data_IF_005772879531
#
_entry.id   IF_005772879531
#
_cell.length_a   1.000
_cell.length_b   1.000
_cell.length_c   1.000
_cell.angle_alpha   90.00
_cell.angle_beta   90.00
_cell.angle_gamma   90.00
#
_symmetry.space_group_name_H-M   'P 1'
#
loop_
_entity.id
_entity.type
_entity.pdbx_description
1 polymer ?
#
# COMPACT_ATOMS: atom_id res chain seq x y z
N UNK A 1 -72.70 -31.12 16.52
CA UNK A 1 -71.37 -31.58 16.45
C UNK A 1 -71.21 -30.99 15.68
N UNK A 2 -70.59 -29.40 16.34
CA UNK A 2 -69.66 -28.56 15.27
C UNK A 2 -69.20 -28.75 14.19
N UNK A 3 -68.69 -28.55 13.20
CA UNK A 3 -67.99 -28.61 11.59
C UNK A 3 -67.41 -27.37 11.98
N UNK A 4 -65.80 -26.93 12.25
CA UNK A 4 -65.39 -25.54 12.24
C UNK A 4 -64.10 -25.84 11.06
N UNK A 5 -64.73 -25.26 10.22
CA UNK A 5 -63.56 -25.27 8.80
C UNK A 5 -62.64 -23.60 9.52
N UNK A 6 -61.41 -24.31 9.19
CA UNK A 6 -60.49 -23.21 9.26
C UNK A 6 -60.03 -23.23 8.12
N UNK A 7 -59.72 -21.06 7.85
CA UNK A 7 -59.40 -20.50 6.36
C UNK A 7 -57.50 -21.04 6.59
N UNK A 8 -56.94 -21.48 6.16
CA UNK A 8 -55.24 -21.65 5.16
C UNK A 8 -55.06 -20.27 5.09
N UNK A 9 -54.71 -19.74 6.42
CA UNK A 9 -53.60 -18.57 6.36
C UNK A 9 -52.44 -19.10 5.44
N UNK A 10 -52.22 -18.68 4.28
CA UNK A 10 -51.27 -18.50 3.27
C UNK A 10 -50.28 -17.26 3.69
N UNK A 11 -49.12 -17.74 4.73
CA UNK A 11 -48.36 -16.11 5.11
C UNK A 11 -47.33 -16.53 3.67
N UNK A 12 -47.52 -15.28 2.83
CA UNK A 12 -46.85 -14.72 1.76
C UNK A 12 -45.59 -14.25 2.67
N UNK A 13 -44.07 -15.07 2.35
CA UNK A 13 -42.84 -14.90 2.69
C UNK A 13 -42.59 -13.35 1.76
N UNK A 14 -42.76 -12.46 2.35
CA UNK A 14 -41.83 -11.38 1.46
C UNK A 14 -40.59 -11.61 1.53
N UNK A 15 -39.79 -12.27 0.78
CA UNK A 15 -38.53 -12.18 0.24
C UNK A 15 -38.06 -10.75 0.43
N UNK A 16 -37.45 -9.87 1.37
CA UNK A 16 -37.06 -9.49 1.42
C UNK A 16 -35.70 -9.44 0.54
N UNK A 17 -35.57 -9.10 -0.72
CA UNK A 17 -34.29 -8.85 -1.32
C UNK A 17 -33.86 -7.22 -0.81
N UNK A 18 -33.10 -7.84 0.04
CA UNK A 18 -31.94 -6.45 0.20
C UNK A 18 -31.76 -5.84 -0.52
N UNK A 19 -31.60 -4.93 -1.41
CA UNK A 19 -31.07 -4.25 -2.22
C UNK A 19 -29.66 -4.09 -2.08
N UNK A 20 -28.71 -4.74 -2.42
CA UNK A 20 -27.06 -5.10 -2.32
C UNK A 20 -27.07 -3.89 -3.19
N UNK A 21 -27.05 -2.44 -2.34
CA UNK A 21 -25.80 -1.98 -3.28
C UNK A 21 -24.94 -2.03 -2.78
N UNK A 22 -24.11 -2.90 -3.70
CA UNK A 22 -22.64 -3.10 -3.71
C UNK A 22 -22.33 -1.10 -3.76
N UNK A 23 -21.57 -0.91 -2.81
CA UNK A 23 -20.88 0.22 -3.39
C UNK A 23 -20.03 0.19 -4.51
N UNK A 24 -19.73 0.99 -5.64
CA UNK A 24 -19.67 0.31 -6.78
C UNK A 24 -18.19 0.16 -6.92
N UNK A 25 -16.93 0.46 -6.06
CA UNK A 25 -15.87 0.01 -5.91
C UNK A 25 -15.35 -1.22 -5.18
N UNK A 26 -16.70 -1.73 -4.49
CA UNK A 26 -16.35 -2.99 -3.31
C UNK A 26 -16.80 -4.20 -3.87
N UNK A 27 -15.89 -5.16 -3.86
CA UNK A 27 -16.26 -6.29 -4.51
C UNK A 27 -16.89 -7.45 -3.29
N UNK A 28 -18.14 -8.22 -3.85
CA UNK A 28 -18.52 -8.63 -3.41
C UNK A 28 -17.43 -9.84 -2.48
N UNK A 29 -17.61 -10.46 -1.32
CA UNK A 29 -17.25 -11.39 -0.28
C UNK A 29 -16.11 -11.49 -0.12
N UNK A 30 -15.59 -10.41 0.24
CA UNK A 30 -14.01 -10.42 1.31
C UNK A 30 -14.18 -9.66 1.98
N UNK A 31 -13.87 -10.61 2.97
CA UNK A 31 -13.75 -10.18 4.85
C UNK A 31 -12.68 -9.47 5.02
N UNK A 32 -11.41 -9.53 4.49
CA UNK A 32 -10.73 -8.38 4.68
C UNK A 32 -10.36 -7.10 4.56
N UNK A 33 -9.78 -6.24 5.07
CA UNK A 33 -9.48 -5.03 4.24
C UNK A 33 -8.67 -4.96 3.13
N UNK A 34 -9.34 -4.29 2.41
CA UNK A 34 -8.43 -4.08 1.33
C UNK A 34 -9.00 -3.11 0.33
N UNK A 35 -7.32 -2.31 -0.62
CA UNK A 35 -7.42 -1.28 -1.41
C UNK A 35 -7.96 -1.49 -2.87
N UNK A 36 -9.20 -1.31 -3.89
CA UNK A 36 -9.13 -1.51 -5.16
C UNK A 36 -8.21 -0.32 -5.52
N UNK A 37 -6.99 -1.12 -7.13
CA UNK A 37 -6.27 -0.01 -7.66
C UNK A 37 -7.39 0.06 -8.73
N UNK A 38 -6.96 1.00 -9.21
CA UNK A 38 -7.83 1.34 -11.13
C UNK A 38 -7.10 0.53 -12.35
N UNK A 39 -5.84 0.11 -11.41
CA UNK A 39 -4.64 -0.27 -12.52
C UNK A 39 -3.51 -1.68 -11.75
N UNK A 40 -3.70 -2.82 -12.28
CA UNK A 40 -2.62 -4.18 -11.73
C UNK A 40 -1.50 -3.74 -10.97
N UNK A 41 0.03 -2.77 -12.12
CA UNK A 41 0.78 -2.81 -12.48
C UNK A 41 1.45 -1.91 -11.76
N UNK A 42 0.99 -0.71 -11.20
CA UNK A 42 1.96 0.44 -10.79
C UNK A 42 1.63 0.72 -8.86
N UNK A 43 2.01 1.65 -9.04
CA UNK A 43 1.39 2.25 -7.39
C UNK A 43 1.06 3.16 -7.52
N UNK A 44 -0.33 2.81 -8.53
CA UNK A 44 -1.79 4.00 -8.54
C UNK A 44 -2.23 3.74 -6.89
N UNK A 45 -2.91 5.46 -6.91
CA UNK A 45 -3.62 5.69 -5.95
C UNK A 45 -5.18 4.64 -5.75
N UNK A 46 -5.37 4.41 -4.51
CA UNK A 46 -6.27 3.56 -4.22
C UNK A 46 -7.76 4.33 -4.69
N UNK A 47 -8.43 3.50 -5.69
CA UNK A 47 -9.94 3.98 -5.31
C UNK A 47 -10.42 4.39 -4.38
N UNK A 48 -10.27 3.63 -3.24
CA UNK A 48 -10.67 3.84 -1.66
C UNK A 48 -10.02 2.58 -0.71
N UNK A 49 -11.29 2.43 0.07
CA UNK A 49 -10.62 0.96 1.11
C UNK A 49 -12.26 0.19 1.03
N UNK A 50 -12.30 -0.96 1.35
CA UNK A 50 -13.08 -1.87 1.34
C UNK A 50 -12.88 -2.76 2.04
N UNK A 51 -14.14 -2.79 3.01
CA UNK A 51 -14.32 -4.24 3.93
C UNK A 51 -15.64 -4.93 4.04
N UNK A 52 -15.75 -6.16 4.00
CA UNK A 52 -17.06 -6.59 4.07
C UNK A 52 -18.33 -5.89 3.09
N UNK A 53 -17.69 -5.96 2.08
CA UNK A 53 -18.67 -5.14 0.65
C UNK A 53 -19.09 -3.79 0.98
N UNK A 54 -18.27 -2.99 1.77
CA UNK A 54 -18.57 -1.90 2.29
C UNK A 54 -17.18 -0.95 2.43
N UNK A 55 -17.63 0.45 1.41
CA UNK A 55 -16.78 1.13 1.42
C UNK A 55 -16.43 2.26 2.77
N UNK A 56 -14.99 1.96 2.98
CA UNK A 56 -14.29 2.57 4.68
C UNK A 56 -13.78 3.55 4.45
N UNK A 57 -13.50 3.80 3.15
CA UNK A 57 -12.25 5.09 2.84
C UNK A 57 -12.25 6.05 4.41
N UNK A 58 -13.49 6.53 4.68
CA UNK A 58 -13.41 8.01 5.41
C UNK A 58 -13.39 7.11 6.73
N UNK A 59 -13.49 5.70 6.99
CA UNK A 59 -13.52 5.98 8.51
C UNK A 59 -11.87 5.25 8.70
N UNK A 60 -11.01 5.04 7.54
CA UNK A 60 -9.61 4.98 7.84
C UNK A 60 -9.00 6.17 7.38
N UNK A 61 -9.54 7.02 6.52
CA UNK A 61 -8.66 8.47 5.92
C UNK A 61 -9.40 9.63 7.11
N UNK A 62 -10.53 9.82 7.61
CA UNK A 62 -10.92 10.82 7.78
C UNK A 62 -11.52 11.75 6.61
N UNK A 63 -11.37 13.10 6.75
CA UNK A 63 -11.39 13.78 5.81
C UNK A 63 -10.33 13.96 4.80
N UNK A 64 -9.50 13.02 4.96
CA UNK A 64 -8.18 13.18 3.86
C UNK A 64 -8.14 12.05 3.22
N UNK A 65 -7.04 11.85 1.69
CA UNK A 65 -7.09 11.07 1.11
C UNK A 65 -6.01 10.09 0.96
N UNK A 66 -6.56 9.04 1.00
CA UNK A 66 -5.55 7.65 0.76
C UNK A 66 -4.64 7.86 -0.31
N UNK A 67 -3.16 7.56 -0.50
CA UNK A 67 -2.61 7.95 -1.65
C UNK A 67 -1.49 6.47 -1.73
N UNK A 68 -1.80 5.93 -1.41
CA UNK A 68 -0.78 4.47 -1.74
C UNK A 68 -1.49 3.22 -0.38
N UNK A 69 -1.74 2.52 -0.83
CA UNK A 69 -1.60 1.29 0.00
C UNK A 69 -0.80 -0.68 -0.20
N UNK A 70 -0.35 -0.86 0.67
CA UNK A 70 -0.12 -2.22 0.24
C UNK A 70 -0.28 -3.22 1.58
N UNK A 71 -0.21 -4.28 0.76
CA UNK A 71 -0.78 -5.46 1.62
C UNK A 71 0.45 -6.03 2.27
N UNK A 72 0.35 -6.55 3.66
CA UNK A 72 0.95 -7.43 4.22
C UNK A 72 1.70 -8.54 4.09
N UNK A 73 0.61 -9.46 2.65
CA UNK A 73 0.41 -11.08 2.19
C UNK A 73 0.61 -11.93 2.46
N UNK A 74 -0.24 -11.46 3.97
CA UNK A 74 -0.52 -12.41 5.14
C UNK A 74 -2.03 -11.88 5.44
N UNK A 75 -2.45 -10.58 5.75
CA UNK A 75 -3.93 -10.43 5.61
C UNK A 75 -4.43 -9.93 6.73
N UNK A 76 -3.26 -9.53 7.95
CA UNK A 76 -3.15 -8.82 8.82
C UNK A 76 -3.57 -7.55 9.10
N UNK A 77 -2.43 -6.66 8.67
CA UNK A 77 -2.33 -5.43 8.14
C UNK A 77 -2.02 -4.96 7.29
N UNK A 78 -2.64 -4.17 7.13
CA UNK A 78 -2.81 -3.31 5.54
C UNK A 78 -2.21 -1.50 5.97
N UNK A 79 -0.92 -1.62 5.29
CA UNK A 79 -0.47 0.00 5.95
C UNK A 79 -0.60 0.67 4.35
N UNK A 80 -0.87 2.20 4.89
CA UNK A 80 -1.36 2.66 3.51
C UNK A 80 -0.85 4.17 3.85
N UNK A 81 -1.38 5.09 3.19
CA UNK A 81 -0.38 6.89 3.86
C UNK A 81 -1.79 7.64 3.13
N UNK A 82 -2.16 8.46 4.16
CA UNK A 82 -2.55 9.42 3.87
C UNK A 82 -2.19 10.73 3.66
N UNK A 83 -2.62 11.47 2.95
CA UNK A 83 -1.87 13.12 2.32
C UNK A 83 -2.53 13.71 2.74
N UNK A 84 -2.15 14.90 3.81
CA UNK A 84 -2.92 15.93 4.43
C UNK A 84 -2.06 17.37 3.59
N UNK A 85 -2.94 18.73 3.60
CA UNK A 85 -2.47 19.81 3.20
C UNK A 85 -1.76 19.76 1.87
N UNK A 86 -2.55 19.44 1.20
CA UNK A 86 -2.10 19.20 -0.76
C UNK A 86 -3.00 19.76 -1.72
N UNK A 87 -2.18 19.78 -2.63
CA UNK A 87 -3.64 20.29 -4.30
C UNK A 87 -4.48 18.63 -4.89
N UNK A 88 -3.91 17.60 -4.11
CA UNK A 88 -4.39 16.39 -4.45
C UNK A 88 -3.52 15.61 -5.35
N UNK A 89 -2.46 16.22 -5.84
CA UNK A 89 -1.32 15.47 -6.70
C UNK A 89 -0.18 15.31 -6.09
N UNK A 90 0.23 16.55 -4.50
CA UNK A 90 1.43 16.41 -4.03
C UNK A 90 0.85 16.94 -2.45
N UNK A 91 1.34 16.23 -1.31
CA UNK A 91 0.99 16.72 -0.25
C UNK A 91 1.83 16.87 0.88
N UNK A 92 1.80 18.28 1.48
CA UNK A 92 2.40 18.72 2.20
C UNK A 92 2.98 17.87 3.58
N UNK A 93 2.07 17.50 4.00
CA UNK A 93 1.94 16.24 5.22
C UNK A 93 1.46 15.06 4.93
N UNK A 94 2.26 14.04 4.64
CA UNK A 94 1.68 12.74 4.85
C UNK A 94 2.13 12.04 6.03
N UNK A 95 0.93 10.92 6.37
CA UNK A 95 0.75 9.50 7.75
C UNK A 95 1.36 8.39 6.61
N UNK A 96 1.83 7.32 7.14
CA UNK A 96 1.94 6.20 7.09
C UNK A 96 1.17 5.77 8.37
N UNK A 97 -0.30 4.80 7.85
CA UNK A 97 -1.38 4.72 9.22
C UNK A 97 -1.10 2.73 8.40
N UNK A 98 -1.26 2.23 9.73
CA UNK A 98 -1.91 0.76 9.68
C UNK A 98 -3.10 0.51 9.75
N UNK A 99 -3.83 -0.39 9.05
CA UNK A 99 -5.36 -0.23 9.65
C UNK A 99 -5.07 -2.36 9.81
N UNK A 100 -5.84 -3.16 10.58
CA UNK A 100 -6.25 -3.93 11.11
C UNK A 100 -7.76 -4.75 11.51
N UNK A 101 -8.19 -5.95 11.94
CA UNK A 101 -9.02 -6.40 12.66
C UNK A 101 -9.16 -6.85 13.53
N UNK A 102 -9.51 -6.33 14.37
CA UNK A 102 -9.70 -7.06 16.29
C UNK A 102 -10.30 -7.78 16.14
N UNK A 103 -10.33 -8.64 17.45
CA UNK A 103 -11.02 -9.88 17.84
C UNK A 103 -12.49 -9.59 17.70
N UNK A 104 -12.94 -8.53 17.84
CA UNK A 104 -14.45 -8.24 17.82
C UNK A 104 -15.03 -8.57 16.32
N UNK A 105 -14.07 -7.97 15.31
CA UNK A 105 -14.57 -7.58 14.09
C UNK A 105 -14.29 -5.83 13.96
N UNK A 106 -13.74 -5.38 14.45
CA UNK A 106 -13.60 -4.09 14.55
C UNK A 106 -12.56 -3.34 13.70
N UNK A 107 -12.92 -2.33 12.69
CA UNK A 107 -11.41 -1.73 12.34
C UNK A 107 -10.82 -1.44 13.25
N UNK A 108 -9.59 -1.43 13.02
CA UNK A 108 -8.46 -0.62 14.00
C UNK A 108 -7.57 -0.03 13.16
N UNK A 109 -6.87 1.30 13.35
CA UNK A 109 -6.16 2.07 12.87
C UNK A 109 -4.85 2.47 13.74
N UNK A 110 -4.22 2.61 12.72
CA UNK A 110 -2.87 3.02 14.29
C UNK A 110 -2.41 4.18 13.06
N UNK A 111 -1.45 5.24 13.69
CA UNK A 111 -0.54 6.12 12.70
C UNK A 111 1.08 5.14 13.09
N UNK A 112 1.69 4.88 12.50
CA UNK A 112 3.50 4.25 11.88
C UNK A 112 4.35 5.37 11.79
N UNK A 113 4.23 6.14 10.75
CA UNK A 113 5.14 7.11 10.60
C UNK A 113 4.27 8.32 10.28
N UNK A 114 4.49 9.83 10.65
CA UNK A 114 4.51 10.87 10.09
C UNK A 114 5.55 11.61 9.52
N UNK A 115 5.54 12.81 8.28
CA UNK A 115 6.39 13.15 7.78
C UNK A 115 6.62 14.29 9.07
N UNK A 116 5.82 15.07 9.29
CA UNK A 116 6.52 16.35 10.17
C UNK A 116 6.23 17.35 9.20
N UNK A 117 6.43 18.52 9.55
CA UNK A 117 6.77 19.64 9.02
C UNK A 117 7.84 19.71 7.70
N UNK A 118 7.81 19.73 6.53
CA UNK A 118 8.96 19.93 5.43
C UNK A 118 9.69 21.02 6.05
N UNK A 119 10.95 20.43 5.69
CA UNK A 119 11.69 21.47 6.18
C UNK A 119 12.77 21.99 4.84
N UNK A 120 12.25 22.80 4.23
CA UNK A 120 12.53 23.36 3.11
C UNK A 120 13.98 24.16 3.28
N UNK A 121 14.87 24.78 4.07
CA UNK A 121 16.03 24.91 3.91
C UNK A 121 17.03 23.47 4.11
N UNK A 122 16.52 22.23 4.58
CA UNK A 122 17.26 20.84 4.29
C UNK A 122 16.42 19.87 3.51
N UNK A 123 15.97 20.60 1.96
CA UNK A 123 15.08 19.63 1.24
C UNK A 123 15.19 17.97 1.61
N UNK A 124 16.76 17.47 1.80
CA UNK A 124 17.58 16.16 1.35
C UNK A 124 16.88 15.58 2.91
N UNK A 125 16.32 16.02 4.14
CA UNK A 125 15.99 15.32 5.27
C UNK A 125 14.14 15.48 5.22
N UNK A 126 13.94 15.95 4.25
CA UNK A 126 12.16 16.44 4.12
C UNK A 126 12.11 14.93 3.38
N UNK A 127 10.55 14.36 4.44
CA UNK A 127 10.07 13.20 3.56
C UNK A 127 8.46 13.90 3.35
N UNK A 128 8.67 14.16 2.15
CA UNK A 128 7.66 14.89 1.10
C UNK A 128 6.58 14.19 0.25
N UNK A 129 5.47 14.14 0.53
CA UNK A 129 4.78 13.22 -0.12
C UNK A 129 4.86 11.68 -0.01
N UNK A 130 4.80 11.09 0.97
CA UNK A 130 5.48 9.66 1.33
C UNK A 130 4.17 8.80 1.12
N UNK A 131 4.74 7.31 0.33
CA UNK A 131 3.94 6.46 -0.36
C UNK A 131 4.50 5.15 -0.75
N UNK A 132 3.54 4.64 0.22
CA UNK A 132 4.13 2.63 0.98
C UNK A 132 3.56 1.98 -0.64
N UNK A 133 5.06 1.49 -0.82
CA UNK A 133 5.45 0.79 -2.44
C UNK A 133 5.17 -0.62 -2.34
N UNK A 134 5.86 -1.22 -1.03
CA UNK A 134 5.73 -2.65 -0.81
C UNK A 134 6.09 -3.06 0.55
N UNK A 135 5.41 -4.38 0.65
CA UNK A 135 5.79 -4.73 2.46
C UNK A 135 6.70 -6.52 2.09
N UNK A 136 7.48 -6.88 3.20
CA UNK A 136 8.06 -8.06 2.90
C UNK A 136 7.64 -8.47 4.17
N UNK A 137 7.11 -9.28 4.04
CA UNK A 137 6.14 -10.55 5.54
C UNK A 137 7.45 -11.04 6.28
N UNK A 138 8.32 -11.60 5.21
CA UNK A 138 9.41 -12.90 6.04
C UNK A 138 10.53 -11.45 6.89
N UNK A 139 10.48 -10.22 6.55
CA UNK A 139 11.71 -9.47 7.11
C UNK A 139 10.93 -8.54 8.26
N UNK A 140 9.71 -8.43 7.49
CA UNK A 140 8.59 -7.00 8.49
C UNK A 140 9.22 -5.90 7.82
N UNK A 141 9.60 -5.49 6.63
CA UNK A 141 10.25 -4.65 5.84
C UNK A 141 9.16 -3.91 4.94
N UNK A 142 8.62 -2.55 5.66
CA UNK A 142 7.71 -1.91 4.86
C UNK A 142 8.97 -0.56 3.85
N UNK A 143 8.43 -0.93 2.80
CA UNK A 143 9.50 0.33 1.51
C UNK A 143 8.22 1.54 1.32
N UNK A 144 8.94 2.86 1.33
CA UNK A 144 7.88 3.52 0.85
C UNK A 144 8.82 4.59 0.02
N UNK A 145 7.97 5.37 -1.11
CA UNK A 145 8.88 6.23 -1.29
C UNK A 145 8.63 7.94 -0.98
N UNK A 146 9.39 8.94 -1.26
CA UNK A 146 8.79 9.86 -0.94
C UNK A 146 9.12 11.03 -2.52
N UNK A 147 9.10 11.97 -2.59
CA UNK A 147 9.30 12.99 -3.71
C UNK A 147 10.80 13.44 -3.38
N UNK A 148 11.55 13.32 -4.41
CA UNK A 148 13.16 13.50 -3.67
C UNK A 148 13.35 14.93 -4.64
N UNK A 149 14.44 15.98 -4.00
CA UNK A 149 14.61 17.27 -4.88
C UNK A 149 15.49 17.40 -5.98
N UNK A 150 15.65 16.15 -6.79
CA UNK A 150 16.98 16.23 -7.70
C UNK A 150 16.65 15.59 -8.76
N UNK A 151 15.27 14.77 -9.13
CA UNK A 151 14.93 14.28 -10.85
C UNK A 151 14.17 12.54 -10.68
N UNK A 152 14.56 11.86 -9.81
CA UNK A 152 13.81 10.44 -9.06
C UNK A 152 13.31 10.49 -7.62
N UNK A 153 12.93 9.75 -7.28
CA UNK A 153 12.02 9.59 -5.67
C UNK A 153 13.34 9.52 -4.89
N UNK A 154 12.67 9.38 -3.81
CA UNK A 154 13.68 8.92 -2.95
C UNK A 154 13.44 7.76 -2.00
N UNK A 155 13.64 6.45 -2.07
CA UNK A 155 13.68 4.92 -1.46
C UNK A 155 13.60 4.80 -0.20
N UNK A 156 13.13 4.83 0.67
CA UNK A 156 13.32 4.56 1.95
C UNK A 156 12.52 2.69 2.75
N UNK A 157 12.79 2.62 3.97
CA UNK A 157 12.38 1.45 4.63
C UNK A 157 12.16 1.86 6.05
N UNK A 158 11.17 1.03 6.26
CA UNK A 158 10.97 0.84 7.68
C UNK A 158 11.01 -0.33 8.29
N UNK A 159 12.42 -0.75 8.91
CA UNK A 159 12.21 -2.00 9.72
C UNK A 159 11.33 -2.18 11.02
N UNK A 160 10.06 -3.23 11.10
CA UNK A 160 9.17 -3.34 11.69
C UNK A 160 9.58 -4.33 12.85
N UNK A 161 8.94 -4.14 14.02
CA UNK A 161 9.77 -4.95 15.81
C UNK A 161 9.59 -6.28 14.80
N UNK A 162 8.29 -6.62 14.05
CA UNK A 162 8.16 -8.05 14.03
C UNK A 162 7.18 -7.79 12.76
N UNK A 163 6.40 -9.34 11.75
CA UNK A 163 5.47 -9.06 11.18
C UNK A 163 4.55 -8.71 11.88
N UNK A 164 3.26 -7.80 10.82
CA UNK A 164 2.30 -7.25 11.29
C UNK A 164 2.56 -6.41 12.71
N UNK A 165 3.55 -5.90 12.59
CA UNK A 165 3.79 -4.48 13.82
C UNK A 165 3.25 -3.48 13.19
N UNK A 166 2.80 -2.42 14.08
CA UNK A 166 2.70 -1.29 14.34
C UNK A 166 4.53 -0.43 14.76
N UNK A 167 5.28 -0.93 15.15
CA UNK A 167 6.16 -0.55 16.02
C UNK A 167 7.57 -0.70 14.74
N UNK A 168 8.29 0.94 15.17
CA UNK A 168 8.71 0.50 13.58
C UNK A 168 10.24 0.53 14.91
N UNK A 169 11.11 -0.19 14.43
CA UNK A 169 12.30 -0.63 15.24
C UNK A 169 13.69 0.20 14.46
N UNK A 170 13.91 0.57 13.01
CA UNK A 170 14.51 1.42 12.42
C UNK A 170 13.74 2.21 11.18
N UNK A 171 13.98 3.59 10.78
CA UNK A 171 14.19 4.14 9.78
C UNK A 171 15.64 4.04 8.68
N UNK A 172 15.38 3.93 7.48
CA UNK A 172 16.91 4.11 6.74
C UNK A 172 16.55 4.46 5.48
N UNK A 173 17.25 5.55 5.05
CA UNK A 173 17.40 6.03 3.51
C UNK A 173 17.49 5.16 2.63
N UNK A 174 17.82 4.10 1.76
CA UNK A 174 18.52 3.14 0.86
C UNK A 174 18.83 3.64 -0.45
N UNK A 175 18.13 4.85 -1.17
CA UNK A 175 18.55 5.30 -2.40
C UNK A 175 17.24 6.37 -3.33
N UNK A 176 18.06 7.10 -4.06
CA UNK A 176 17.35 7.64 -5.36
C UNK A 176 16.67 6.63 -6.44
N UNK A 177 15.70 6.85 -6.98
CA UNK A 177 15.08 6.28 -7.98
C UNK A 177 13.49 5.87 -7.38
N UNK A 178 12.62 4.63 -7.89
CA UNK A 178 11.02 4.16 -7.64
C UNK A 178 11.71 2.98 -7.60
N UNK A 179 11.16 2.08 -6.82
CA UNK A 179 10.31 0.66 -6.45
C UNK A 179 9.61 0.50 -7.41
N UNK A 180 10.12 -0.96 -8.08
CA UNK A 180 9.73 -1.67 -9.26
C UNK A 180 9.04 -3.06 -8.71
N UNK A 181 9.86 -3.09 -7.33
CA UNK A 181 9.70 -5.26 -6.89
C UNK A 181 9.94 -5.26 -5.77
N UNK A 182 9.23 -5.89 -4.75
CA UNK A 182 9.91 -6.14 -3.60
C UNK A 182 9.70 -7.96 -3.61
N UNK A 183 10.93 -8.28 -3.17
CA UNK A 183 11.14 -9.64 -3.30
C UNK A 183 11.69 -10.13 -2.35
N UNK A 184 12.27 -11.67 -2.06
CA UNK A 184 13.10 -12.26 -1.16
C UNK A 184 14.38 -12.12 -1.24
N UNK A 185 15.30 -11.10 -2.12
CA UNK A 185 16.76 -10.96 -1.52
C UNK A 185 16.58 -9.51 -1.05
N UNK A 186 15.30 -8.61 -1.55
CA UNK A 186 15.25 -6.98 -1.05
C UNK A 186 14.67 -6.58 -2.21
N UNK A 187 14.57 -5.68 -1.84
CA UNK A 187 14.08 -4.13 -3.06
C UNK A 187 14.64 -4.01 -4.52
N UNK A 188 13.96 -3.78 -5.41
CA UNK A 188 14.63 -3.73 -6.79
C UNK A 188 13.73 -2.29 -7.09
N UNK A 189 15.20 -1.53 -7.44
CA UNK A 189 15.02 -0.14 -7.50
C UNK A 189 15.34 0.80 -8.67
N UNK A 190 14.19 1.18 -9.61
CA UNK A 190 14.72 1.30 -10.80
C UNK A 190 15.12 2.73 -10.59
N UNK A 191 16.45 3.07 -11.40
CA UNK A 191 17.32 4.16 -11.30
C UNK A 191 17.21 4.87 -12.62
N UNK A 192 16.65 5.97 -13.13
CA UNK A 192 16.73 6.69 -14.15
C UNK A 192 18.42 8.11 -14.02
N UNK A 193 18.95 7.81 -15.26
CA UNK A 193 20.34 8.71 -15.00
C UNK A 193 20.20 9.19 -16.74
N UNK A 194 20.75 10.18 -16.63
CA UNK A 194 21.62 10.98 -17.71
C UNK A 194 22.47 11.35 -17.87
N UNK A 195 23.27 10.29 -18.87
CA UNK A 195 24.40 10.49 -19.43
C UNK A 195 24.47 11.10 -20.68
N UNK A 196 25.86 12.82 -20.42
CA UNK A 196 25.45 13.41 -21.47
C UNK A 196 24.80 13.19 -23.21
N UNK A 197 24.41 12.43 -23.56
CA UNK A 197 23.67 12.60 -24.54
C UNK A 197 22.32 11.22 -24.74
N UNK A 198 21.88 10.76 -22.94
CA UNK A 198 21.21 9.31 -23.23
C UNK A 198 20.62 9.15 -21.96
N UNK A 199 19.57 9.36 -21.78
CA UNK A 199 18.70 8.72 -20.90
C UNK A 199 18.97 6.94 -20.53
N UNK A 200 19.16 6.61 -19.24
CA UNK A 200 19.58 4.97 -19.33
C UNK A 200 18.63 4.80 -17.99
N UNK A 201 17.84 3.86 -17.89
CA UNK A 201 17.04 3.40 -17.20
C UNK A 201 17.31 1.69 -16.62
N UNK A 202 18.11 1.84 -15.59
CA UNK A 202 18.48 0.62 -14.77
C UNK A 202 17.86 -0.03 -13.50
N UNK A 203 16.96 -0.94 -13.52
CA UNK A 203 16.76 -1.62 -11.71
C UNK A 203 18.03 -2.43 -11.40
N UNK A 204 18.21 -1.71 -10.16
CA UNK A 204 18.75 -2.68 -9.09
C UNK A 204 18.41 -3.32 -8.16
N UNK A 205 18.96 -4.31 -7.51
CA UNK A 205 18.57 -5.27 -6.52
C UNK A 205 19.77 -4.53 -5.15
N UNK A 206 18.69 -4.21 -4.38
CA UNK A 206 19.56 -3.73 -3.15
C UNK A 206 18.80 -5.07 -2.00
N UNK A 207 19.74 -5.25 -1.74
CA UNK A 207 20.19 -6.66 -0.36
C UNK A 207 19.04 -5.84 0.99
N UNK A 208 18.79 -6.98 1.93
CA UNK A 208 18.18 -6.84 3.42
C UNK A 208 19.03 -5.65 4.05
N UNK A 209 20.37 -5.52 3.31
CA UNK A 209 21.11 -5.05 4.43
C UNK A 209 21.27 -3.72 3.59
N UNK A 210 20.22 -3.33 2.88
CA UNK A 210 19.97 -2.07 2.07
C UNK A 210 21.62 -1.66 1.54
N UNK A 211 22.33 -2.58 1.06
CA UNK A 211 23.60 -2.57 -0.20
C UNK A 211 23.20 -2.51 -1.48
N UNK A 212 23.48 -2.28 -2.50
CA UNK A 212 23.18 -2.15 -4.11
C UNK A 212 24.41 -3.57 -4.49
N UNK A 213 23.33 -4.38 -4.76
CA UNK A 213 24.07 -5.90 -5.00
C UNK A 213 24.36 -5.93 -6.61
N UNK A 214 23.70 -5.47 -7.97
CA UNK A 214 23.92 -6.23 -9.06
C UNK A 214 22.59 -4.77 -9.90
N UNK A 215 22.90 -4.97 -10.86
CA UNK A 215 21.78 -4.27 -12.26
C UNK A 215 20.48 -5.89 -12.12
N UNK A 216 19.65 -5.81 -12.49
CA UNK A 216 18.63 -7.04 -12.17
C UNK A 216 18.08 -7.47 -13.87
N UNK A 217 18.21 -8.25 -14.92
CA UNK A 217 17.55 -8.26 -15.99
C UNK A 217 16.59 -8.49 -15.85
N UNK A 218 15.26 -7.43 -16.03
CA UNK A 218 14.44 -6.37 -16.14
C UNK A 218 13.63 -7.43 -17.37
N UNK A 219 14.27 -8.00 -18.62
CA UNK A 219 13.78 -8.77 -19.45
C UNK A 219 13.01 -10.24 -19.11
N UNK A 220 13.55 -10.99 -17.86
CA UNK A 220 13.24 -12.31 -17.37
C UNK A 220 11.68 -11.49 -17.16
N UNK A 221 11.06 -12.75 -17.17
CA UNK A 221 9.35 -12.43 -17.27
C UNK A 221 9.07 -12.60 -16.07
N UNK A 222 9.93 -13.21 -14.97
CA UNK A 222 10.08 -13.55 -13.62
C UNK A 222 11.06 -12.59 -12.38
N UNK A 223 11.42 -11.69 -13.45
CA UNK A 223 12.59 -10.68 -13.09
C UNK A 223 12.10 -10.12 -11.49
N UNK A 224 10.44 -9.99 -11.41
CA UNK A 224 10.16 -9.31 -10.00
C UNK A 224 9.63 -10.22 -9.06
N UNK A 225 10.22 -11.03 -9.30
CA UNK A 225 10.28 -12.41 -8.11
C UNK A 225 11.49 -13.14 -7.58
N UNK A 226 12.50 -13.20 -8.60
CA UNK A 226 13.65 -13.74 -8.28
C UNK A 226 14.88 -12.52 -8.60
N UNK A 227 14.81 -11.29 -9.17
CA UNK A 227 15.43 -10.76 -9.33
C UNK A 227 16.62 -11.33 -9.71
N UNK A 228 17.03 -11.81 -11.07
CA UNK A 228 18.38 -12.79 -11.36
C UNK A 228 19.42 -11.27 -11.65
N UNK A 229 20.36 -11.72 -11.42
CA UNK A 229 21.71 -10.50 -11.58
C UNK A 229 21.72 -10.98 -13.22
N UNK A 230 22.43 -9.52 -14.07
CA UNK A 230 22.95 -9.85 -15.45
C UNK A 230 24.15 -9.97 -14.48
N UNK A 231 24.89 -11.58 -14.88
CA UNK A 231 26.15 -11.73 -14.74
C UNK A 231 27.34 -10.57 -15.73
N UNK A 232 28.03 -9.92 -14.81
CA UNK A 232 28.91 -8.99 -15.96
C UNK A 232 29.31 -9.37 -17.17
N UNK A 233 29.22 -8.58 -18.33
CA UNK A 233 29.83 -8.53 -19.33
C UNK A 233 31.11 -7.70 -19.54
#
# INVERSE_FOLDING_TARGET
>A
MKILIFPLIALSFQVLAGNNYSDSICRENVQSIYFPMDAPNFPTKPLGACFANKNITKKLSGPWDITSAVFDGIGNINYYTIGTDGDGSQYDHTKIMAASINKDGDIVTAQVMDSGNPDWDDPKKTLYNMQVTGYDWRTARLYFETDAWATSGAVHVLQMEGNSSIRIKYHKFITDGSVSAVTDKGVVVERTGDDENKSFSHSYLYDNSEKKVCIVNTRDKYWSVYADCIDGG
#
